data_IF_664034454663
#
_entry.id   IF_664034454663
#
_cell.length_a   1.000
_cell.length_b   1.000
_cell.length_c   1.000
_cell.angle_alpha   90.00
_cell.angle_beta   90.00
_cell.angle_gamma   90.00
#
_symmetry.space_group_name_H-M   'P 1'
#
loop_
_entity.id
_entity.type
_entity.pdbx_description
1 polymer ?
#
# COMPACT_ATOMS: atom_id res chain seq x y z
N UNK A 1 -2.99 16.07 -5.95
CA UNK A 1 -4.37 15.53 -5.78
C UNK A 1 -5.46 15.85 -6.96
N UNK A 2 -5.39 15.08 -7.90
CA UNK A 2 -6.54 15.11 -8.86
C UNK A 2 -7.23 14.10 -8.96
N UNK A 3 -8.71 13.67 -8.50
CA UNK A 3 -9.42 12.79 -8.39
C UNK A 3 -9.34 12.07 -9.81
N UNK A 4 -9.41 13.02 -11.04
CA UNK A 4 -9.37 12.35 -11.85
C UNK A 4 -8.47 11.28 -11.93
N UNK A 5 -7.22 11.06 -11.39
CA UNK A 5 -6.51 9.94 -12.11
C UNK A 5 -7.01 8.84 -12.01
N UNK A 6 -7.37 8.68 -10.84
CA UNK A 6 -8.20 7.22 -10.31
C UNK A 6 -8.99 6.48 -11.40
N UNK A 7 -9.71 7.82 -11.95
CA UNK A 7 -10.91 7.68 -12.95
C UNK A 7 -10.36 6.50 -14.10
N UNK A 8 -9.44 7.11 -14.94
CA UNK A 8 -8.85 7.02 -15.60
C UNK A 8 -7.52 6.15 -16.03
N UNK A 9 -7.53 5.43 -14.88
CA UNK A 9 -6.79 4.48 -14.85
C UNK A 9 -7.41 2.93 -15.99
N UNK A 10 -6.87 2.17 -16.67
CA UNK A 10 -7.52 1.30 -17.62
C UNK A 10 -7.90 -0.13 -16.62
N UNK A 11 -8.04 -0.12 -15.17
CA UNK A 11 -8.55 -1.08 -14.48
C UNK A 11 -9.88 -1.87 -14.99
N UNK A 12 -9.79 -3.34 -14.99
CA UNK A 12 -11.22 -3.69 -14.71
C UNK A 12 -12.31 -3.02 -13.95
N UNK A 13 -13.19 -3.08 -14.33
CA UNK A 13 -14.50 -2.19 -13.62
C UNK A 13 -14.77 -3.15 -11.99
N UNK A 14 -14.48 -4.22 -12.08
CA UNK A 14 -14.09 -4.74 -10.29
C UNK A 14 -13.19 -4.33 -9.96
N UNK A 15 -11.56 -4.11 -9.83
CA UNK A 15 -10.48 -3.76 -9.25
C UNK A 15 -11.04 -2.79 -8.58
N UNK A 16 -11.50 -1.40 -9.41
CA UNK A 16 -11.52 -0.34 -8.84
C UNK A 16 -12.20 -0.03 -7.54
N UNK A 17 -13.52 -0.56 -8.19
CA UNK A 17 -14.51 -0.57 -6.78
C UNK A 17 -14.01 -1.41 -5.29
N UNK A 18 -13.43 -2.45 -5.55
CA UNK A 18 -12.55 -3.34 -4.37
C UNK A 18 -11.69 -1.96 -3.57
N UNK A 19 -10.77 -1.55 -4.44
CA UNK A 19 -10.00 -1.02 -4.21
C UNK A 19 -10.30 0.88 -3.07
N UNK A 20 -11.02 1.49 -4.36
CA UNK A 20 -12.05 2.39 -3.69
C UNK A 20 -13.23 2.24 -2.48
N UNK A 21 -13.94 0.91 -2.07
CA UNK A 21 -14.05 0.30 -0.87
C UNK A 21 -13.05 0.52 0.38
N UNK A 22 -12.02 -0.03 0.12
CA UNK A 22 -11.28 -0.04 1.02
C UNK A 22 -10.62 0.92 1.59
N UNK A 23 -10.33 1.87 0.07
CA UNK A 23 -10.16 3.28 0.56
C UNK A 23 -11.41 4.61 1.49
N UNK A 24 -12.29 3.96 0.96
CA UNK A 24 -13.62 5.05 1.57
C UNK A 24 -13.77 4.15 3.34
N UNK A 25 -13.79 2.89 3.46
CA UNK A 25 -13.37 2.54 4.15
C UNK A 25 -12.17 2.90 5.87
N UNK A 26 -10.80 2.84 4.87
CA UNK A 26 -10.06 3.81 5.62
C UNK A 26 -10.41 4.93 6.03
N UNK A 27 -10.75 6.06 5.14
CA UNK A 27 -11.09 7.06 5.48
C UNK A 27 -12.17 7.29 6.34
N UNK A 28 -13.37 6.43 6.36
CA UNK A 28 -14.32 6.50 7.33
C UNK A 28 -14.06 6.05 8.88
N UNK A 29 -13.05 5.32 9.30
CA UNK A 29 -12.53 5.01 10.36
C UNK A 29 -12.49 6.39 11.40
N UNK A 30 -12.15 7.76 10.79
CA UNK A 30 -11.99 8.62 11.93
C UNK A 30 -12.21 8.98 13.29
N UNK A 31 -13.44 8.39 13.90
CA UNK A 31 -13.97 7.95 14.67
C UNK A 31 -14.57 7.01 15.33
N UNK A 32 -14.82 5.65 15.07
CA UNK A 32 -16.21 5.11 15.57
C UNK A 32 -15.95 3.25 15.44
N UNK A 33 -14.85 2.91 15.40
CA UNK A 33 -14.85 1.50 15.48
C UNK A 33 -13.98 1.03 16.20
N UNK A 34 -14.15 0.93 17.70
CA UNK A 34 -13.76 0.59 18.89
C UNK A 34 -12.99 -0.88 18.51
N UNK A 35 -11.65 -1.15 18.47
CA UNK A 35 -11.38 -2.86 18.03
C UNK A 35 -11.18 -3.63 19.43
N UNK A 36 -12.42 -4.54 19.02
CA UNK A 36 -12.56 -5.60 20.07
C UNK A 36 -11.56 -6.65 20.26
N UNK A 37 -10.51 -6.91 19.43
CA UNK A 37 -9.21 -7.18 19.42
C UNK A 37 -7.91 -6.49 19.32
N UNK A 38 -7.26 -5.48 19.98
CA UNK A 38 -6.64 -4.86 20.69
C UNK A 38 -5.05 -4.86 20.09
N UNK A 39 -5.16 -6.22 19.20
CA UNK A 39 -4.06 -6.82 18.80
C UNK A 39 -4.11 -7.06 16.94
N UNK A 40 -4.74 -6.58 16.41
CA UNK A 40 -5.13 -7.20 14.78
C UNK A 40 -5.11 -5.07 14.48
N UNK A 41 -3.99 -4.78 13.88
CA UNK A 41 -3.90 -3.22 12.65
C UNK A 41 -4.59 -3.98 11.98
N UNK A 42 -5.82 -2.60 11.78
CA UNK A 42 -6.47 -2.67 10.46
C UNK A 42 -5.84 -1.93 9.54
N UNK A 43 -4.32 -2.60 9.22
CA UNK A 43 -3.46 -2.08 7.68
C UNK A 43 -4.18 -2.99 6.94
N UNK A 44 -4.67 -2.46 5.73
CA UNK A 44 -4.73 -3.04 4.12
C UNK A 44 -3.67 -3.43 4.13
N UNK A 45 -3.21 -4.67 2.75
CA UNK A 45 -2.09 -5.01 2.47
C UNK A 45 -2.57 -5.41 1.11
N UNK A 46 -2.29 -4.63 -0.09
CA UNK A 46 -2.45 -4.84 -1.47
C UNK A 46 -1.16 -5.59 -2.44
N UNK A 47 -1.64 -7.04 -2.66
CA UNK A 47 -0.69 -7.37 -3.75
C UNK A 47 -1.09 -6.80 -5.45
N UNK A 48 -0.21 -5.70 -5.56
CA UNK A 48 -0.68 -5.92 -7.31
C UNK A 48 0.16 -6.67 -7.88
N UNK A 49 -0.24 -7.79 -8.96
CA UNK A 49 0.62 -8.45 -9.75
C UNK A 49 0.07 -8.67 -11.16
N UNK A 50 0.87 -8.63 -11.73
CA UNK A 50 0.52 -9.15 -12.92
C UNK A 50 1.73 -8.79 -14.05
N UNK A 51 1.94 -8.97 -15.79
CA UNK A 51 2.87 -8.53 -16.48
C UNK A 51 3.67 -6.96 -15.98
N UNK A 52 5.19 -6.80 -16.39
CA UNK A 52 6.21 -5.65 -16.34
C UNK A 52 4.75 -4.34 -17.00
N UNK A 53 5.31 -3.12 -16.41
CA UNK A 53 4.07 -1.85 -17.50
C UNK A 53 2.71 -1.87 -17.68
N UNK A 54 2.45 -2.83 -16.59
CA UNK A 54 0.67 -2.75 -16.68
C UNK A 54 0.37 -1.59 -15.91
N UNK A 55 1.26 -1.04 -15.20
CA UNK A 55 0.80 0.27 -14.58
C UNK A 55 0.68 0.12 -12.63
N UNK A 56 1.20 -0.82 -12.18
CA UNK A 56 1.22 -1.29 -11.21
C UNK A 56 1.66 0.11 -10.07
N UNK A 57 2.99 0.28 -10.50
CA UNK A 57 3.49 1.18 -9.81
C UNK A 57 2.00 2.91 -9.73
N UNK A 58 1.48 2.83 -11.19
CA UNK A 58 0.78 3.99 -11.03
C UNK A 58 -0.27 3.82 -10.78
N UNK A 59 -1.43 2.81 -10.17
CA UNK A 59 -2.11 2.28 -9.51
C UNK A 59 -1.98 2.83 -7.89
N UNK A 60 -0.73 2.25 -7.02
CA UNK A 60 -0.35 2.69 -5.91
C UNK A 60 -0.36 4.45 -5.99
N UNK A 61 0.23 4.87 -6.68
CA UNK A 61 0.17 6.44 -6.67
C UNK A 61 -1.34 6.88 -6.79
N UNK A 62 -2.32 6.57 -7.62
CA UNK A 62 -3.33 6.99 -7.37
C UNK A 62 -4.30 6.77 -6.42
N UNK A 63 -3.71 5.17 -5.68
CA UNK A 63 -4.18 5.00 -4.49
C UNK A 63 -4.45 5.93 -4.07
N UNK A 64 -3.19 6.66 -3.50
CA UNK A 64 -2.38 7.70 -2.49
C UNK A 64 -2.92 9.09 -3.11
N UNK A 65 -3.20 9.11 -3.96
CA UNK A 65 -3.80 10.65 -4.54
C UNK A 65 -5.02 10.75 -3.94
N UNK A 66 -6.25 9.59 -4.18
CA UNK A 66 -7.46 9.68 -3.77
C UNK A 66 -7.50 9.96 -2.24
N UNK A 67 -6.52 9.28 -1.18
CA UNK A 67 -6.30 8.62 -0.04
C UNK A 67 -6.28 10.18 0.86
N UNK A 68 -5.04 10.92 -0.50
CA UNK A 68 -4.48 12.76 -0.30
C UNK A 68 -3.74 12.19 0.95
N UNK A 69 -2.92 11.08 0.74
CA UNK A 69 -1.89 10.13 1.81
C UNK A 69 -0.41 10.35 1.00
N UNK A 70 0.39 11.11 1.18
CA UNK A 70 1.63 10.80 1.06
C UNK A 70 1.91 9.33 0.63
N UNK A 71 3.23 9.47 -0.32
CA UNK A 71 3.70 7.70 0.02
C UNK A 71 4.78 7.70 0.53
N UNK A 72 5.21 6.70 1.06
CA UNK A 72 7.01 5.87 1.39
C UNK A 72 7.03 5.22 0.09
N UNK A 73 8.04 5.46 -0.35
CA UNK A 73 8.61 4.16 -1.32
C UNK A 73 9.80 3.71 -1.22
N UNK A 74 9.74 2.17 -1.27
CA UNK A 74 10.74 1.45 -0.68
C UNK A 74 11.37 0.20 -1.93
N UNK A 75 12.09 -0.20 -2.05
CA UNK A 75 11.97 -1.17 -3.05
C UNK A 75 12.85 -2.56 -2.58
N UNK A 76 12.16 -4.00 -2.24
CA UNK A 76 13.18 -4.92 -1.88
C UNK A 76 14.44 -4.98 -2.13
N UNK A 77 14.64 -4.48 -2.68
CA UNK A 77 16.36 -4.60 -2.16
C UNK A 77 17.41 -3.96 -1.45
N UNK A 78 16.16 -2.52 -0.76
CA UNK A 78 16.56 -1.54 0.01
C UNK A 78 16.59 -2.35 1.67
N UNK A 79 15.98 -3.52 1.48
CA UNK A 79 15.39 -4.16 2.80
C UNK A 79 16.61 -4.83 3.32
N UNK A 80 17.39 -5.39 2.83
CA UNK A 80 18.32 -6.09 3.54
C UNK A 80 18.27 -7.65 2.58
N UNK A 81 19.55 -8.67 2.99
CA UNK A 81 20.27 -9.59 2.00
C UNK A 81 19.81 -10.33 2.61
N UNK A 82 19.66 -10.35 4.27
CA UNK A 82 19.40 -11.86 4.63
C UNK A 82 17.72 -11.40 5.58
N UNK A 83 17.61 -12.53 6.43
CA UNK A 83 16.54 -12.15 6.89
C UNK A 83 15.88 -11.16 7.85
N UNK A 84 17.47 -11.14 9.06
CA UNK A 84 17.20 -10.72 9.81
C UNK A 84 17.27 -8.89 9.60
N UNK A 85 18.01 -8.95 8.69
CA UNK A 85 17.87 -7.42 7.87
C UNK A 85 16.49 -6.68 7.48
N UNK A 86 15.76 -7.48 6.70
CA UNK A 86 14.53 -7.41 6.04
C UNK A 86 13.91 -7.25 7.32
N UNK A 87 13.70 -8.21 8.44
CA UNK A 87 13.01 -7.92 9.67
C UNK A 87 13.15 -6.45 9.78
N UNK A 88 14.22 -6.48 10.59
CA UNK A 88 14.61 -4.87 10.97
C UNK A 88 14.24 -3.45 10.80
N UNK A 89 14.65 -3.81 8.82
CA UNK A 89 14.11 -2.32 8.15
C UNK A 89 13.12 -2.28 7.61
N UNK A 90 11.85 -3.26 7.53
CA UNK A 90 10.53 -3.23 7.13
C UNK A 90 10.22 -3.06 8.68
N UNK A 91 10.32 -3.16 9.90
CA UNK A 91 9.45 -2.73 10.89
C UNK A 91 9.97 -1.51 11.28
N UNK A 92 10.96 -0.59 10.99
CA UNK A 92 11.60 0.59 10.89
C UNK A 92 10.61 1.35 9.75
N UNK A 93 10.87 0.85 8.55
CA UNK A 93 10.18 1.46 7.49
C UNK A 93 8.54 1.47 7.42
N UNK A 94 7.81 0.39 8.31
CA UNK A 94 6.03 0.46 9.06
C UNK A 94 6.02 1.21 9.93
N UNK A 95 6.89 1.50 10.96
CA UNK A 95 6.97 2.31 12.26
C UNK A 95 6.74 3.83 11.67
N UNK A 96 7.58 4.08 10.30
CA UNK A 96 7.79 5.62 9.98
C UNK A 96 6.67 5.82 9.10
N UNK A 97 5.99 4.67 8.51
CA UNK A 97 5.20 5.00 7.58
C UNK A 97 3.44 5.30 8.14
N UNK A 98 3.67 4.30 9.56
CA UNK A 98 2.27 4.63 10.79
C UNK A 98 2.56 5.86 11.17
N UNK A 99 3.87 6.64 11.30
CA UNK A 99 4.13 7.65 12.32
C UNK A 99 3.51 8.93 11.20
N UNK A 100 3.61 8.96 10.12
CA UNK A 100 3.72 9.80 8.79
C UNK A 100 2.30 9.59 8.40
N UNK A 101 1.18 8.68 8.49
CA UNK A 101 0.00 8.21 8.28
C UNK A 101 0.11 8.11 6.67
N UNK A 102 1.32 7.31 6.21
CA UNK A 102 1.61 7.41 4.70
C UNK A 102 1.15 5.93 4.07
N UNK A 103 0.99 5.81 2.66
CA UNK A 103 1.18 4.90 2.62
C UNK A 103 2.12 3.90 1.82
N UNK A 104 2.67 3.17 2.20
CA UNK A 104 3.71 2.27 2.28
C UNK A 104 3.83 1.40 0.91
N UNK A 105 4.84 1.99 -0.19
CA UNK A 105 4.85 1.01 -1.63
C UNK A 105 5.80 -0.04 -1.59
N UNK A 106 5.78 -0.97 -1.72
CA UNK A 106 7.09 -1.99 -0.90
C UNK A 106 6.50 -2.52 -2.95
N UNK A 107 8.04 -1.91 -4.11
CA UNK A 107 8.23 -2.35 -5.48
C UNK A 107 9.44 -3.75 -5.30
N UNK A 108 8.81 -4.03 -6.54
CA UNK A 108 10.18 -5.13 -6.75
C UNK A 108 10.69 -6.50 -5.71
N UNK A 109 9.17 -6.53 -5.46
CA UNK A 109 9.47 -7.95 -4.14
C UNK A 109 9.33 -8.87 -4.80
N UNK A 110 9.33 -9.20 -6.17
CA UNK A 110 9.37 -10.48 -6.58
C UNK A 110 10.77 -11.40 -6.53
N UNK A 111 12.09 -10.30 -6.19
CA UNK A 111 13.32 -10.74 -5.29
C UNK A 111 13.33 -11.74 -4.41
N UNK A 112 11.94 -11.53 -3.86
CA UNK A 112 11.84 -12.27 -2.21
C UNK A 112 11.46 -13.63 -3.11
N UNK A 113 10.63 -13.93 -3.43
CA UNK A 113 10.09 -14.95 -4.03
C UNK A 113 10.67 -16.03 -5.19
N UNK A 114 11.45 -15.40 -5.47
CA UNK A 114 12.56 -16.20 -6.37
C UNK A 114 13.45 -16.93 -5.42
N UNK A 115 13.36 -18.25 -4.95
CA UNK A 115 13.73 -19.48 -4.55
C UNK A 115 13.38 -20.67 -4.79
#
# INVERSE_FOLDING_TARGET
WSEDTFNRLGLPNGCKDIILAFVVEQLSQDNTFHDIIRSKGQGIILLLSGEPRVGKTIIAESVAEVMEKPIYYVTAGELGEDASEVEETLENVLELTSKWQAILLLDECDIFLEQ
#
